data_IF_514780299451
#
_entry.id   IF_514780299451
#
_cell.length_a   1.000
_cell.length_b   1.000
_cell.length_c   1.000
_cell.angle_alpha   90.00
_cell.angle_beta   90.00
_cell.angle_gamma   90.00
#
_symmetry.space_group_name_H-M   'P 1'
#
loop_
_entity.id
_entity.type
_entity.pdbx_description
1 polymer ?
#
# COMPACT_ATOMS: atom_id res chain seq x y z
N UNK A 1 19.58 3.33 1.57
CA UNK A 1 20.66 2.77 2.79
C UNK A 1 21.56 1.67 3.45
N UNK A 2 22.50 1.30 2.52
CA UNK A 2 24.03 0.75 2.32
C UNK A 2 23.75 -0.42 2.45
N UNK A 3 22.56 -1.00 1.87
CA UNK A 3 22.38 -2.58 2.58
C UNK A 3 22.12 -3.38 1.76
N UNK A 4 23.31 -4.53 0.85
CA UNK A 4 23.40 -4.81 0.27
C UNK A 4 23.48 -6.56 0.57
N UNK A 5 22.70 -7.16 -0.51
CA UNK A 5 23.17 -8.58 -0.32
C UNK A 5 24.29 -9.62 0.64
N UNK A 6 25.49 -8.94 -0.01
CA UNK A 6 26.78 -8.79 1.02
C UNK A 6 26.58 -9.02 2.43
N UNK A 7 25.44 -8.43 2.85
CA UNK A 7 25.68 -7.80 4.11
C UNK A 7 26.17 -8.76 5.30
N UNK A 8 27.09 -8.64 6.12
CA UNK A 8 26.87 -9.50 7.10
C UNK A 8 25.65 -10.08 7.83
N UNK A 9 25.61 -11.17 7.73
CA UNK A 9 24.36 -12.05 8.62
C UNK A 9 24.30 -12.97 9.25
N UNK A 10 23.75 -13.41 10.45
CA UNK A 10 23.44 -14.73 11.15
C UNK A 10 22.53 -15.64 10.83
N UNK A 11 21.95 -16.39 9.61
CA UNK A 11 20.98 -16.86 9.57
C UNK A 11 20.52 -18.05 10.57
N UNK A 12 21.20 -18.87 10.97
CA UNK A 12 21.05 -19.65 12.14
C UNK A 12 20.22 -18.32 12.86
N UNK A 13 20.48 -17.99 13.61
CA UNK A 13 20.01 -17.22 14.83
C UNK A 13 19.00 -16.15 14.05
N UNK A 14 18.73 -15.73 13.19
CA UNK A 14 17.91 -14.80 12.31
C UNK A 14 16.70 -15.89 11.82
N UNK A 15 16.81 -17.08 11.90
CA UNK A 15 15.73 -18.24 11.92
C UNK A 15 14.95 -18.79 13.16
N UNK A 16 15.74 -17.73 13.90
CA UNK A 16 14.94 -18.08 15.53
C UNK A 16 13.96 -17.04 15.60
N UNK A 17 14.57 -15.96 15.22
CA UNK A 17 13.26 -14.65 14.97
C UNK A 17 12.33 -14.75 14.57
N UNK A 18 11.14 -14.38 15.41
CA UNK A 18 9.87 -14.66 15.00
C UNK A 18 9.66 -12.89 14.95
N UNK A 19 8.53 -12.68 13.90
CA UNK A 19 8.25 -10.83 13.35
C UNK A 19 6.66 -11.15 13.60
N UNK A 20 6.05 -10.66 14.48
CA UNK A 20 4.41 -10.62 14.67
C UNK A 20 4.21 -9.62 13.46
N UNK A 21 2.91 -9.54 12.70
CA UNK A 21 2.66 -8.78 11.76
C UNK A 21 1.35 -8.39 11.88
N UNK A 22 0.61 -8.00 12.03
CA UNK A 22 -1.05 -6.99 12.63
C UNK A 22 -1.00 -5.63 11.61
N UNK A 23 -1.55 -6.96 10.43
CA UNK A 23 -2.15 -6.58 9.21
C UNK A 23 -3.99 -6.91 8.70
N UNK A 24 -3.75 -7.06 7.39
CA UNK A 24 -4.90 -7.70 6.44
C UNK A 24 -4.45 -8.99 6.17
N UNK A 25 -3.52 -9.35 6.66
CA UNK A 25 -3.34 -11.17 6.67
C UNK A 25 -2.05 -11.28 5.95
N UNK A 26 -2.19 -12.41 5.27
CA UNK A 26 -1.17 -12.70 4.35
C UNK A 26 -1.58 -13.91 2.74
N UNK A 27 -0.60 -13.51 1.65
CA UNK A 27 -0.66 -14.73 1.08
C UNK A 27 -0.23 -15.32 0.71
N UNK A 28 -0.05 -16.65 1.72
CA UNK A 28 1.05 -17.79 1.86
C UNK A 28 1.95 -18.14 0.76
N UNK A 29 1.18 -18.68 -0.70
CA UNK A 29 1.47 -19.19 -1.78
C UNK A 29 2.38 -17.52 -2.25
N UNK A 30 2.81 -16.71 -2.09
CA UNK A 30 3.76 -15.81 -2.73
C UNK A 30 5.24 -16.38 -2.60
N UNK A 31 5.53 -16.50 -3.43
CA UNK A 31 7.40 -16.62 -3.55
C UNK A 31 8.08 -16.20 -2.56
N UNK A 32 7.39 -15.11 -2.32
CA UNK A 32 8.41 -13.95 -0.53
C UNK A 32 8.46 -14.70 0.34
N UNK A 33 7.22 -15.63 0.28
CA UNK A 33 7.27 -16.71 1.87
C UNK A 33 6.90 -18.43 1.80
N UNK A 34 7.85 -18.89 0.79
CA UNK A 34 8.25 -20.28 0.13
C UNK A 34 9.43 -20.45 1.64
N UNK A 35 9.27 -21.70 2.05
CA UNK A 35 9.67 -22.24 2.93
C UNK A 35 11.22 -23.68 2.76
N UNK A 36 11.32 -23.49 1.33
CA UNK A 36 12.46 -24.56 0.76
C UNK A 36 13.86 -24.49 1.52
N UNK A 37 13.88 -23.45 2.38
CA UNK A 37 15.52 -23.89 2.75
C UNK A 37 15.03 -23.43 4.27
N UNK A 38 14.19 -23.28 4.81
CA UNK A 38 14.25 -23.70 6.28
C UNK A 38 14.21 -24.82 7.06
N UNK A 39 14.60 -25.23 8.48
CA UNK A 39 14.87 -25.68 9.77
C UNK A 39 13.17 -26.08 10.01
N UNK A 40 13.82 -26.74 11.26
CA UNK A 40 12.21 -26.78 12.06
C UNK A 40 11.74 -25.56 12.86
N UNK A 41 10.57 -25.38 13.11
CA UNK A 41 10.30 -24.18 13.90
C UNK A 41 10.82 -24.29 15.27
N UNK A 42 11.26 -22.88 15.38
CA UNK A 42 11.77 -22.06 16.88
C UNK A 42 11.20 -22.97 18.22
N UNK A 43 12.10 -23.72 19.11
CA UNK A 43 11.48 -24.14 20.31
C UNK A 43 10.61 -23.09 20.89
N UNK A 44 10.79 -22.29 21.28
CA UNK A 44 9.89 -21.08 21.28
C UNK A 44 8.83 -21.00 21.52
N UNK A 45 8.57 -21.26 20.14
CA UNK A 45 6.97 -21.18 19.41
C UNK A 45 6.13 -21.67 20.15
N UNK A 46 4.99 -21.25 20.30
CA UNK A 46 3.55 -21.07 20.98
C UNK A 46 2.43 -21.56 20.67
N UNK A 47 2.75 -20.18 19.03
CA UNK A 47 1.30 -20.26 18.48
C UNK A 47 0.94 -21.13 17.83
N UNK A 48 -0.14 -21.16 17.09
CA UNK A 48 -0.95 -22.23 16.16
C UNK A 48 -1.14 -21.56 14.45
N UNK A 49 -1.50 -22.63 13.90
CA UNK A 49 -2.24 -22.29 12.59
C UNK A 49 -3.49 -22.33 12.49
N UNK A 50 -4.48 -21.28 12.88
CA UNK A 50 -5.75 -20.89 13.04
C UNK A 50 -6.74 -19.99 11.74
N UNK A 51 -5.85 -20.85 10.55
CA UNK A 51 -5.98 -19.29 9.30
C UNK A 51 -7.12 -19.55 8.36
N UNK A 52 -8.55 -20.37 8.73
CA UNK A 52 -9.59 -20.79 7.97
C UNK A 52 -9.45 -22.56 7.26
N UNK A 53 -10.37 -22.84 6.56
CA UNK A 53 -10.32 -23.85 5.92
C UNK A 53 -8.96 -23.41 4.60
N UNK A 54 -9.27 -22.60 4.13
CA UNK A 54 -8.42 -22.27 2.76
C UNK A 54 -6.94 -21.76 3.12
N UNK A 55 -6.48 -22.04 4.34
CA UNK A 55 -5.42 -21.64 5.24
C UNK A 55 -3.88 -22.51 5.49
N UNK A 56 -2.83 -22.97 5.25
CA UNK A 56 -1.89 -23.72 5.89
C UNK A 56 -0.49 -22.67 5.91
N UNK A 57 -0.24 -22.93 7.34
CA UNK A 57 1.08 -22.51 7.94
C UNK A 57 2.27 -23.55 7.32
N UNK A 58 3.64 -23.00 6.97
CA UNK A 58 4.83 -23.42 6.68
C UNK A 58 5.63 -23.41 7.45
N UNK A 59 7.13 -23.68 7.26
CA UNK A 59 7.80 -23.27 8.06
C UNK A 59 8.39 -21.54 8.01
N UNK A 60 8.20 -21.26 7.02
CA UNK A 60 8.25 -19.60 6.93
C UNK A 60 7.19 -18.87 7.83
N UNK A 61 5.64 -19.04 7.31
CA UNK A 61 4.48 -18.55 8.17
C UNK A 61 4.27 -19.72 9.00
N UNK A 62 4.54 -19.29 10.20
CA UNK A 62 4.71 -20.51 11.17
C UNK A 62 3.41 -20.44 12.02
N UNK A 63 2.47 -19.50 12.15
CA UNK A 63 1.48 -18.57 12.66
C UNK A 63 0.81 -17.94 11.94
N UNK A 64 -0.56 -18.30 12.13
CA UNK A 64 -2.00 -17.36 11.38
C UNK A 64 -3.02 -17.40 12.65
N UNK A 65 -3.65 -16.34 12.61
CA UNK A 65 -5.15 -16.11 13.49
C UNK A 65 -5.58 -15.18 12.72
N UNK A 66 -6.65 -15.15 13.03
CA UNK A 66 -8.00 -13.62 12.49
C UNK A 66 -8.77 -13.52 13.83
N UNK A 67 -8.77 -12.29 13.89
CA UNK A 67 -9.65 -11.54 14.73
C UNK A 67 -11.05 -10.55 14.23
N UNK A 68 -12.31 -11.08 14.26
CA UNK A 68 -13.07 -10.41 13.38
C UNK A 68 -14.29 -10.08 14.10
N UNK A 69 -13.57 -9.11 15.14
CA UNK A 69 -15.36 -8.52 16.31
C UNK A 69 -16.09 -7.45 15.64
N UNK A 70 -15.56 -7.34 14.29
CA UNK A 70 -16.78 -6.21 13.24
C UNK A 70 -17.48 -7.52 12.46
N UNK A 71 -17.40 -8.30 12.75
CA UNK A 71 -18.45 -9.60 12.00
C UNK A 71 -18.34 -9.63 10.17
N UNK A 72 -17.48 -9.45 9.91
CA UNK A 72 -17.10 -9.55 8.31
C UNK A 72 -17.25 -10.94 8.10
N UNK A 73 -18.65 -11.06 7.06
CA UNK A 73 -18.43 -12.09 7.11
C UNK A 73 -17.96 -12.97 5.65
N UNK A 74 -17.55 -11.63 4.78
CA UNK A 74 -16.99 -12.01 3.32
C UNK A 74 -15.35 -12.06 3.39
N UNK A 75 -14.99 -11.44 4.55
CA UNK A 75 -13.66 -11.36 5.46
C UNK A 75 -13.32 -12.37 6.25
N UNK A 76 -12.75 -13.58 6.70
CA UNK A 76 -13.56 -14.07 7.52
C UNK A 76 -12.08 -15.40 7.78
N UNK A 77 -11.22 -15.11 6.88
CA UNK A 77 -10.07 -16.04 6.72
C UNK A 77 -8.62 -15.47 6.99
N UNK A 78 -7.83 -15.72 7.21
CA UNK A 78 -6.48 -14.80 7.72
C UNK A 78 -5.74 -14.47 5.82
N UNK A 79 -5.88 -15.45 5.17
CA UNK A 79 -6.12 -15.19 3.70
C UNK A 79 -5.96 -13.45 3.45
N UNK A 80 -5.16 -13.02 3.04
CA UNK A 80 -4.99 -11.43 2.83
C UNK A 80 -5.77 -10.85 1.31
N UNK A 81 -6.62 -10.53 0.98
CA UNK A 81 -7.81 -10.45 0.07
C UNK A 81 -7.88 -8.38 -0.42
N UNK A 82 -6.77 -7.73 0.53
CA UNK A 82 -6.89 -6.86 0.49
C UNK A 82 -5.77 -6.72 -0.50
N UNK A 83 -3.97 -7.03 0.49
CA UNK A 83 -2.70 -7.06 -0.08
C UNK A 83 -2.01 -6.34 0.99
N UNK A 84 -2.53 -5.58 1.58
CA UNK A 84 -1.67 -4.63 2.45
C UNK A 84 -0.69 -5.17 3.61
N UNK A 85 -1.33 -6.60 4.08
CA UNK A 85 -0.76 -7.29 5.05
C UNK A 85 0.60 -8.10 4.24
N UNK A 86 0.29 -8.81 2.92
CA UNK A 86 1.25 -9.09 2.24
C UNK A 86 2.50 -8.61 2.07
N UNK A 87 1.98 -7.70 1.23
CA UNK A 87 3.23 -6.75 1.38
C UNK A 87 4.16 -5.70 2.30
N UNK A 88 3.30 -5.57 3.47
CA UNK A 88 4.07 -5.37 4.94
C UNK A 88 5.32 -6.95 5.39
N UNK A 89 4.69 -7.68 5.50
CA UNK A 89 5.08 -9.01 5.86
C UNK A 89 6.27 -9.36 4.70
N UNK A 90 6.45 -9.06 3.88
CA UNK A 90 7.85 -9.13 2.55
C UNK A 90 8.48 -8.28 2.73
N UNK A 91 8.54 -6.96 3.33
CA UNK A 91 9.74 -5.78 3.21
C UNK A 91 9.94 -6.02 5.08
N UNK A 92 9.57 -7.15 5.66
CA UNK A 92 9.86 -7.23 7.28
C UNK A 92 10.78 -8.51 6.69
N UNK A 93 10.52 -9.29 6.38
CA UNK A 93 10.79 -10.96 5.86
C UNK A 93 10.53 -11.70 4.84
N UNK A 94 10.30 -10.82 3.96
CA UNK A 94 10.20 -11.60 2.39
C UNK A 94 11.35 -12.46 1.70
N UNK A 95 11.35 -13.85 1.41
CA UNK A 95 13.18 -14.33 1.14
C UNK A 95 13.23 -13.61 -0.43
N UNK A 96 14.53 -14.20 -0.61
CA UNK A 96 14.82 -13.48 -1.89
C UNK A 96 14.25 -13.89 -3.19
N UNK A 97 13.26 -12.91 -3.88
CA UNK A 97 12.58 -13.39 -5.29
C UNK A 97 13.34 -13.07 -6.27
N UNK A 98 13.91 -13.78 -7.31
CA UNK A 98 14.84 -12.78 -8.47
C UNK A 98 13.63 -12.73 -9.07
N UNK A 99 13.93 -11.37 -10.51
CA UNK A 99 13.15 -10.88 -11.48
C UNK A 99 11.87 -10.35 -11.13
N UNK A 100 11.91 -10.25 -9.82
CA UNK A 100 10.47 -9.24 -9.17
C UNK A 100 9.90 -7.90 -9.45
N UNK A 101 9.06 -7.31 -10.30
CA UNK A 101 8.58 -6.78 -11.45
C UNK A 101 7.09 -6.25 -11.15
N UNK A 102 6.79 -5.14 -11.02
CA UNK A 102 5.13 -4.64 -11.74
C UNK A 102 5.12 -4.51 -13.03
N UNK A 103 4.52 -5.34 -13.66
CA UNK A 103 4.33 -5.33 -15.14
C UNK A 103 5.59 -4.73 -15.54
N UNK A 104 7.40 -5.42 -14.88
CA UNK A 104 8.66 -4.87 -15.77
C UNK A 104 9.09 -3.76 -15.35
N UNK A 105 8.19 -2.58 -14.41
CA UNK A 105 8.60 -1.61 -13.90
C UNK A 105 9.03 -2.15 -12.56
N UNK A 106 10.22 -1.63 -11.86
CA UNK A 106 11.30 -1.73 -11.07
C UNK A 106 12.02 -3.17 -11.05
N UNK A 107 11.92 -3.75 -12.02
CA UNK A 107 12.45 -5.20 -11.75
C UNK A 107 14.06 -4.79 -10.78
N UNK A 108 14.28 -6.31 -10.43
CA UNK A 108 15.42 -6.58 -9.67
C UNK A 108 14.74 -7.84 -8.34
N UNK A 109 15.66 -7.63 -7.85
CA UNK A 109 15.57 -8.47 -6.58
C UNK A 109 15.05 -8.59 -5.60
N UNK A 110 13.63 -9.00 -5.30
CA UNK A 110 12.90 -8.35 -3.93
C UNK A 110 13.07 -9.06 -2.76
N UNK A 111 13.32 -8.71 -1.67
CA UNK A 111 13.57 -9.06 -0.13
C UNK A 111 13.19 -8.31 0.79
N UNK A 112 13.03 -8.61 1.85
CA UNK A 112 12.90 -8.64 3.42
C UNK A 112 13.76 -8.07 4.12
N UNK A 113 13.43 -7.41 5.10
CA UNK A 113 14.70 -6.51 5.72
C UNK A 113 15.98 -7.96 6.59
N UNK A 114 15.29 -9.12 6.90
CA UNK A 114 15.71 -10.16 7.91
C UNK A 114 14.89 -11.26 6.84
N UNK A 115 15.68 -11.90 5.75
CA UNK A 115 14.67 -12.93 5.19
C UNK A 115 14.16 -14.23 5.91
N UNK A 116 15.46 -14.68 6.57
CA UNK A 116 15.68 -15.57 7.49
C UNK A 116 14.47 -16.01 8.35
N UNK A 117 14.61 -15.05 9.10
CA UNK A 117 13.18 -14.85 10.08
C UNK A 117 12.04 -15.66 9.67
N UNK A 118 10.96 -15.92 10.83
CA UNK A 118 9.58 -16.56 10.86
C UNK A 118 8.52 -15.57 10.79
N UNK A 119 7.98 -15.72 10.17
CA UNK A 119 6.16 -14.77 10.09
C UNK A 119 5.11 -15.45 11.26
N UNK A 120 4.75 -14.82 11.86
CA UNK A 120 3.77 -15.19 12.81
C UNK A 120 2.63 -14.29 12.27
N UNK A 121 1.28 -14.39 11.82
CA UNK A 121 0.31 -12.92 11.18
C UNK A 121 -0.73 -13.50 11.83
N UNK A 122 -0.99 -12.16 12.11
CA UNK A 122 -2.25 -11.72 13.13
C UNK A 122 -3.10 -10.59 12.07
N UNK A 123 -4.07 -11.40 11.66
CA UNK A 123 -4.99 -10.66 10.81
C UNK A 123 -5.90 -9.70 11.76
N UNK A 124 -5.95 -8.58 12.36
CA UNK A 124 -6.65 -7.23 13.04
C UNK A 124 -7.59 -6.44 12.16
N UNK A 125 -7.12 -6.58 10.23
CA UNK A 125 -7.83 -5.44 9.79
C UNK A 125 -8.75 -6.73 8.96
N UNK A 126 -10.04 -6.49 8.79
CA UNK A 126 -11.30 -6.98 7.35
C UNK A 126 -11.07 -6.26 6.72
N UNK A 127 -12.02 -6.28 5.58
CA UNK A 127 -12.08 -5.12 4.46
C UNK A 127 -12.93 -4.00 5.39
N UNK A 128 -13.98 -4.80 6.15
CA UNK A 128 -14.80 -3.23 6.78
C UNK A 128 -14.01 -2.29 7.57
N UNK A 129 -12.28 -2.56 8.37
CA UNK A 129 -11.84 -1.97 8.98
C UNK A 129 -11.29 -2.88 9.82
N UNK A 130 -10.59 -2.34 10.61
CA UNK A 130 -9.60 -3.00 12.05
C UNK A 130 -10.20 -2.87 13.29
N UNK A 131 -10.65 -3.74 14.23
CA UNK A 131 -11.39 -3.45 15.36
C UNK A 131 -10.24 -3.64 16.55
N UNK A 132 -10.07 -2.57 17.69
CA UNK A 132 -9.71 -2.07 18.53
C UNK A 132 -9.75 -3.43 19.39
N UNK A 133 -10.69 -3.99 19.68
CA UNK A 133 -10.92 -5.55 20.48
C UNK A 133 -9.49 -6.54 19.86
N UNK A 134 -9.75 -6.50 18.28
CA UNK A 134 -9.46 -7.47 17.80
C UNK A 134 -7.86 -7.44 17.64
N UNK A 135 -7.06 -5.99 17.48
CA UNK A 135 -5.79 -5.47 17.77
C UNK A 135 -5.30 -5.93 19.02
N UNK A 136 -5.78 -5.85 20.19
CA UNK A 136 -5.86 -6.18 22.04
C UNK A 136 -5.67 -7.65 21.66
N UNK A 137 -6.54 -8.41 21.42
CA UNK A 137 -6.55 -9.56 21.51
C UNK A 137 -5.22 -10.63 20.59
N UNK A 138 -4.96 -9.98 19.42
CA UNK A 138 -3.84 -9.98 18.68
C UNK A 138 -2.78 -9.72 19.65
N UNK A 139 -2.58 -8.68 20.67
CA UNK A 139 -1.28 -8.35 21.21
C UNK A 139 -1.34 -9.41 22.40
N UNK A 140 -2.41 -10.22 23.15
CA UNK A 140 -2.49 -10.97 23.99
C UNK A 140 -1.52 -12.19 23.64
N UNK A 141 -2.36 -12.87 22.63
CA UNK A 141 -2.00 -13.99 21.78
C UNK A 141 -0.10 -14.08 21.04
N UNK A 142 0.16 -12.84 20.86
CA UNK A 142 1.41 -12.93 19.78
C UNK A 142 2.45 -12.78 21.51
N UNK A 143 2.12 -11.82 22.58
CA UNK A 143 2.99 -12.15 23.27
C UNK A 143 2.85 -13.58 23.85
N UNK A 144 2.23 -14.22 24.11
CA UNK A 144 1.46 -15.77 24.72
C UNK A 144 2.68 -16.17 23.56
N UNK A 145 2.12 -16.27 22.37
CA UNK A 145 2.93 -17.28 21.35
C UNK A 145 4.55 -17.17 21.43
N UNK A 146 4.92 -16.02 21.55
CA UNK A 146 6.74 -15.78 21.97
C UNK A 146 6.99 -15.14 20.57
N UNK A 147 6.66 -14.24 20.49
CA UNK A 147 7.26 -13.02 19.14
C UNK A 147 8.30 -12.41 19.77
N UNK A 148 9.37 -11.77 19.17
CA UNK A 148 10.17 -11.13 19.08
C UNK A 148 10.09 -10.00 18.88
N UNK A 149 9.34 -9.50 17.75
CA UNK A 149 9.19 -7.89 17.25
C UNK A 149 7.75 -7.93 16.81
N UNK A 150 7.08 -6.87 16.90
CA UNK A 150 5.68 -7.06 16.43
C UNK A 150 6.04 -5.59 15.35
N UNK A 151 5.63 -5.61 13.86
CA UNK A 151 5.01 -4.58 13.26
C UNK A 151 3.64 -4.40 12.94
N UNK A 152 3.47 -3.38 12.68
CA UNK A 152 2.44 -3.01 12.82
C UNK A 152 1.78 -1.38 11.83
N UNK A 153 0.96 -1.69 10.84
CA UNK A 153 1.27 -0.72 9.90
C UNK A 153 -0.21 -0.20 10.00
N UNK A 154 -0.31 0.11 11.35
CA UNK A 154 -2.20 0.39 11.26
C UNK A 154 -2.08 1.71 12.21
N UNK A 155 -3.06 2.60 12.48
CA UNK A 155 -3.57 3.56 13.44
C UNK A 155 -5.20 4.07 13.10
N UNK A 156 -5.11 5.14 13.72
CA UNK A 156 -6.41 6.01 14.04
C UNK A 156 -5.86 7.53 12.97
N UNK A 157 -6.78 8.09 12.75
CA UNK A 157 -6.82 9.33 11.59
C UNK A 157 -5.88 10.30 12.51
N UNK A 158 -6.38 10.78 13.90
CA UNK A 158 -5.31 11.43 15.03
C UNK A 158 -5.22 10.71 16.05
N UNK A 159 -3.93 10.92 16.52
CA UNK A 159 -3.52 10.11 17.62
C UNK A 159 -5.15 10.81 19.05
N UNK A 160 -4.86 9.54 19.87
CA UNK A 160 -5.58 9.79 20.66
C UNK A 160 -5.37 9.14 22.05
N UNK A 161 -5.69 9.28 23.27
CA UNK A 161 -5.26 9.26 24.44
C UNK A 161 -5.19 7.80 24.91
N UNK A 162 -3.61 7.98 25.21
CA UNK A 162 -3.04 6.45 25.18
C UNK A 162 -3.66 5.21 25.46
N UNK A 163 -4.67 5.74 27.24
CA UNK A 163 -5.10 4.60 27.55
C UNK A 163 -6.82 4.43 25.97
N UNK A 164 -6.70 5.05 25.50
CA UNK A 164 -7.94 4.63 24.61
C UNK A 164 -7.13 3.81 23.41
N UNK A 165 -5.94 4.33 23.06
CA UNK A 165 -4.86 3.43 22.11
C UNK A 165 -4.79 2.07 22.49
N UNK A 166 -5.68 1.00 21.03
CA UNK A 166 -5.38 -0.49 21.66
C UNK A 166 -4.25 -0.51 20.94
N UNK A 167 -3.25 0.10 20.49
CA UNK A 167 -1.91 -0.04 19.61
C UNK A 167 -1.18 0.45 20.99
N UNK A 168 -1.66 1.56 21.53
CA UNK A 168 -0.34 1.84 22.33
C UNK A 168 -0.56 0.77 23.96
N UNK A 169 -1.98 0.48 24.22
CA UNK A 169 -2.06 -0.35 25.47
C UNK A 169 -1.38 -1.88 25.26
N UNK A 170 -1.51 -2.46 23.86
CA UNK A 170 -1.05 -3.43 23.68
C UNK A 170 0.84 -4.00 23.56
N UNK A 171 0.81 -2.54 22.90
CA UNK A 171 2.54 -2.15 22.82
C UNK A 171 2.91 -2.38 23.85
N UNK A 172 2.66 -1.28 24.97
CA UNK A 172 2.91 -1.26 26.26
C UNK A 172 2.82 -2.86 27.15
N UNK A 173 2.29 -3.88 26.90
CA UNK A 173 1.96 -4.62 27.39
C UNK A 173 3.48 -5.46 27.13
N UNK A 174 3.64 -5.70 25.32
CA UNK A 174 4.32 -6.20 24.58
C UNK A 174 6.12 -5.88 25.13
N UNK A 175 6.21 -4.34 25.33
CA UNK A 175 7.29 -4.01 25.69
C UNK A 175 7.66 -4.54 27.33
N UNK A 176 6.75 -4.64 28.46
CA UNK A 176 6.64 -5.29 29.27
C UNK A 176 7.47 -6.50 29.39
N UNK A 177 7.41 -7.20 28.16
CA UNK A 177 7.94 -8.88 28.33
C UNK A 177 8.91 -8.63 27.18
N UNK A 178 9.39 -7.24 26.89
CA UNK A 178 10.76 -6.92 26.27
C UNK A 178 10.58 -7.16 24.44
N UNK A 179 9.52 -7.40 23.99
CA UNK A 179 9.32 -7.06 22.89
C UNK A 179 8.68 -5.73 22.80
N UNK A 180 9.73 -5.55 20.94
CA UNK A 180 9.13 -4.48 20.78
C UNK A 180 8.40 -3.97 19.57
N UNK A 181 7.71 -2.84 20.06
CA UNK A 181 6.67 -2.00 18.58
C UNK A 181 6.91 -1.55 17.82
N UNK A 182 7.06 -1.88 16.26
CA UNK A 182 7.53 -0.55 15.05
C UNK A 182 6.05 -0.39 14.63
N UNK A 183 5.33 0.75 14.47
CA UNK A 183 4.09 1.50 14.41
C UNK A 183 4.76 2.39 13.33
N UNK A 184 3.80 2.55 12.19
CA UNK A 184 3.82 3.79 11.41
C UNK A 184 3.57 5.11 11.90
N UNK A 185 3.99 6.08 11.47
CA UNK A 185 3.44 7.60 12.05
C UNK A 185 2.23 7.81 11.43
N UNK A 186 1.55 7.04 10.68
CA UNK A 186 0.36 7.73 9.38
C UNK A 186 0.70 8.40 8.51
N UNK A 187 -0.14 8.54 7.63
CA UNK A 187 -0.31 9.68 6.26
C UNK A 187 -0.64 10.54 6.02
N UNK A 188 -1.32 11.50 7.47
CA UNK A 188 -1.93 12.51 7.27
C UNK A 188 -0.97 13.77 7.48
N UNK A 189 0.14 13.58 6.79
CA UNK A 189 1.12 14.77 6.74
C UNK A 189 0.33 15.58 5.97
N UNK A 190 1.10 16.71 5.13
CA UNK A 190 2.41 17.38 6.02
C UNK A 190 1.96 18.56 7.05
N UNK A 191 0.73 18.35 7.60
CA UNK A 191 0.40 19.76 8.52
C UNK A 191 1.14 19.44 9.99
N UNK A 192 1.53 20.04 10.92
CA UNK A 192 2.02 20.06 12.14
C UNK A 192 0.84 19.24 13.02
N UNK A 193 1.30 18.83 13.81
CA UNK A 193 0.55 17.82 14.77
C UNK A 193 -0.63 16.49 14.09
N UNK A 194 0.29 16.24 12.73
CA UNK A 194 -1.08 14.49 12.08
C UNK A 194 -0.63 13.63 12.54
N UNK A 195 0.73 13.51 13.20
CA UNK A 195 1.47 12.04 13.67
C UNK A 195 0.46 10.94 14.94
N UNK A 196 -0.39 10.07 14.63
CA UNK A 196 -0.68 9.22 15.45
C UNK A 196 -0.21 8.18 16.39
N UNK A 197 1.04 7.70 16.13
CA UNK A 197 2.07 6.90 16.48
C UNK A 197 2.55 7.78 17.36
N UNK A 198 2.25 7.79 19.30
CA UNK A 198 2.31 8.94 19.89
C UNK A 198 3.17 8.32 21.36
N UNK A 199 3.00 6.95 21.51
CA UNK A 199 3.15 6.15 22.61
C UNK A 199 5.11 6.44 22.86
N UNK A 200 5.65 6.76 23.91
CA UNK A 200 6.93 6.62 23.83
C UNK A 200 7.54 5.11 24.11
N UNK A 201 7.09 4.15 24.32
CA UNK A 201 7.24 2.62 24.24
C UNK A 201 7.61 1.86 23.12
N UNK A 202 7.21 2.77 21.52
CA UNK A 202 7.07 2.55 20.63
C UNK A 202 8.45 3.03 19.65
N UNK A 203 8.35 2.22 18.46
CA UNK A 203 9.31 2.97 17.18
C UNK A 203 8.16 3.45 16.60
N UNK A 204 7.60 4.50 16.80
CA UNK A 204 7.33 5.62 15.66
C UNK A 204 8.07 5.84 13.92
N UNK A 205 7.83 5.07 12.88
CA UNK A 205 8.62 5.52 11.60
C UNK A 205 7.74 6.29 11.06
N UNK A 206 8.43 7.35 10.17
CA UNK A 206 7.70 8.37 9.55
C UNK A 206 8.62 8.10 7.78
N UNK A 207 7.52 7.92 6.79
CA UNK A 207 8.37 7.80 5.54
C UNK A 207 9.20 8.85 4.84
N UNK A 208 10.07 8.39 4.26
CA UNK A 208 11.00 9.17 3.46
C UNK A 208 11.08 8.87 1.42
N UNK A 209 11.90 9.65 0.68
CA UNK A 209 12.07 8.92 -0.42
C UNK A 209 13.27 8.57 -0.81
N UNK A 210 13.42 7.13 -1.95
CA UNK A 210 14.48 6.60 -2.29
C UNK A 210 15.05 7.92 -3.35
N UNK A 211 16.18 6.74 -3.81
CA UNK A 211 16.80 7.91 -4.92
C UNK A 211 16.31 7.52 -6.30
N UNK A 212 15.41 5.86 -6.05
CA UNK A 212 14.58 5.48 -7.54
C UNK A 212 13.61 6.33 -7.21
N UNK A 213 13.13 6.86 -8.29
CA UNK A 213 11.82 7.20 -8.68
C UNK A 213 11.09 6.73 -9.93
N UNK A 214 9.86 6.21 -9.84
CA UNK A 214 9.05 5.69 -11.55
C UNK A 214 8.48 7.23 -11.82
N UNK A 215 8.88 7.19 -13.19
CA UNK A 215 8.29 8.81 -13.90
C UNK A 215 7.72 8.25 -14.96
N UNK A 216 6.72 9.22 -15.58
CA UNK A 216 6.22 8.81 -17.00
C UNK A 216 6.38 10.49 -17.80
N UNK A 217 6.31 10.69 -18.71
CA UNK A 217 6.74 11.41 -20.16
C UNK A 217 5.05 11.79 -20.65
N UNK A 218 4.41 13.14 -20.52
CA UNK A 218 3.69 13.33 -22.17
C UNK A 218 3.92 14.63 -22.69
N UNK A 219 3.92 13.98 -24.28
CA UNK A 219 4.76 15.08 -25.21
C UNK A 219 3.09 15.83 -26.18
N UNK A 220 2.85 17.16 -25.31
CA UNK A 220 1.86 17.54 -25.89
C UNK A 220 2.32 18.05 -27.90
N UNK A 221 1.17 18.40 -27.73
CA UNK A 221 0.90 18.41 -30.18
C UNK A 221 1.95 19.34 -30.26
N UNK A 222 2.52 20.79 -28.99
CA UNK A 222 3.26 21.79 -29.49
C UNK A 222 4.61 21.52 -29.06
N UNK A 223 4.91 20.02 -28.84
CA UNK A 223 6.30 19.70 -28.60
C UNK A 223 6.63 19.73 -26.89
N UNK A 224 5.74 20.53 -26.13
CA UNK A 224 6.41 20.63 -24.92
C UNK A 224 6.29 19.23 -24.41
N UNK A 225 7.09 18.32 -23.33
CA UNK A 225 7.37 17.87 -22.75
C UNK A 225 7.24 17.69 -21.40
N UNK A 226 6.48 16.72 -20.78
CA UNK A 226 6.19 17.25 -19.07
C UNK A 226 6.46 16.06 -18.47
N UNK A 227 6.84 15.65 -17.13
CA UNK A 227 7.44 14.73 -16.70
C UNK A 227 6.55 14.62 -15.14
N UNK A 228 5.70 13.70 -15.31
CA UNK A 228 4.94 13.51 -14.03
C UNK A 228 5.03 12.49 -13.52
N UNK A 229 4.14 11.58 -12.47
CA UNK A 229 4.60 10.52 -11.90
C UNK A 229 3.06 9.34 -11.78
N UNK A 230 3.51 7.82 -12.39
CA UNK A 230 2.40 6.92 -12.27
C UNK A 230 3.43 5.50 -12.07
N UNK A 231 2.61 4.47 -12.00
CA UNK A 231 2.77 3.49 -12.34
C UNK A 231 2.40 2.53 -13.83
N UNK A 232 2.70 3.71 -15.01
CA UNK A 232 1.84 2.95 -16.15
C UNK A 232 2.79 2.16 -17.14
N UNK A 233 2.01 1.15 -16.81
CA UNK A 233 2.76 0.23 -18.00
C UNK A 233 2.08 -0.77 -18.92
N UNK A 234 1.07 0.36 -19.47
CA UNK A 234 0.37 0.45 -20.41
C UNK A 234 1.32 1.13 -22.08
N UNK A 235 1.19 0.33 -23.17
CA UNK A 235 1.79 0.42 -23.87
C UNK A 235 0.94 1.55 -25.29
N UNK A 236 1.13 2.95 -25.64
CA UNK A 236 0.52 4.15 -26.04
C UNK A 236 1.31 4.13 -27.89
N UNK A 237 2.29 3.15 -27.81
CA UNK A 237 3.04 2.93 -28.88
C UNK A 237 3.74 4.42 -29.79
N UNK A 238 3.41 5.91 -29.01
CA UNK A 238 4.01 6.96 -29.79
C UNK A 238 2.58 7.65 -30.22
N UNK A 239 1.46 6.98 -30.64
CA UNK A 239 0.21 7.75 -31.04
C UNK A 239 -0.21 9.00 -30.40
N UNK A 240 -0.37 9.96 -31.25
CA UNK A 240 -0.99 10.80 -30.67
C UNK A 240 -2.54 10.60 -30.62
N UNK A 241 -3.58 11.39 -29.40
CA UNK A 241 -4.36 11.30 -29.30
C UNK A 241 -5.45 12.57 -29.40
N UNK A 242 -6.60 12.87 -29.41
CA UNK A 242 -7.25 13.90 -29.03
C UNK A 242 -7.33 14.42 -27.64
N UNK A 243 -7.28 15.42 -27.32
CA UNK A 243 -7.10 16.27 -25.59
C UNK A 243 -8.79 16.41 -25.63
N UNK A 244 -9.18 16.16 -24.35
CA UNK A 244 -10.70 17.09 -23.87
C UNK A 244 -10.44 17.09 -22.33
N UNK A 245 -10.43 18.56 -22.02
CA UNK A 245 -10.92 18.52 -20.38
C UNK A 245 -12.60 18.32 -20.38
N UNK A 246 -12.02 17.69 -18.90
CA UNK A 246 -13.51 17.01 -17.87
C UNK A 246 -14.25 18.28 -17.65
N UNK A 247 -14.65 19.84 -18.00
CA UNK A 247 -15.14 20.51 -18.23
C UNK A 247 -15.99 20.50 -19.27
N UNK A 248 -15.66 20.09 -20.23
CA UNK A 248 -16.08 20.69 -21.91
C UNK A 248 -16.90 18.58 -22.24
N UNK A 249 -16.44 17.82 -21.22
CA UNK A 249 -17.47 16.69 -21.03
C UNK A 249 -18.39 16.70 -20.64
N UNK A 250 -18.62 17.64 -19.58
CA UNK A 250 -19.91 17.82 -18.62
C UNK A 250 -21.28 17.17 -19.16
N UNK A 251 -22.39 16.03 -18.05
CA UNK A 251 -22.89 16.20 -18.12
C UNK A 251 -24.06 17.00 -17.67
N UNK A 252 -23.84 18.03 -18.16
CA UNK A 252 -24.80 19.67 -17.48
C UNK A 252 -25.92 19.51 -16.81
N UNK A 253 -27.02 18.81 -17.43
CA UNK A 253 -27.91 18.49 -16.71
C UNK A 253 -27.80 17.44 -15.48
N UNK A 254 -27.04 17.05 -14.92
CA UNK A 254 -27.19 15.81 -14.63
C UNK A 254 -25.67 15.65 -13.15
N UNK A 255 -24.89 16.91 -13.23
CA UNK A 255 -24.02 17.12 -13.02
C UNK A 255 -23.30 18.79 -12.84
N UNK A 256 -23.27 19.82 -11.83
CA UNK A 256 -22.35 20.52 -11.97
C UNK A 256 -20.65 20.51 -12.15
N UNK A 257 -20.28 22.05 -12.59
CA UNK A 257 -19.39 22.06 -13.44
C UNK A 257 -17.97 21.48 -12.89
N UNK A 258 -17.88 21.84 -11.09
CA UNK A 258 -17.13 21.05 -10.20
C UNK A 258 -16.80 19.75 -10.15
N UNK A 259 -17.92 18.81 -10.54
CA UNK A 259 -17.81 17.49 -10.69
C UNK A 259 -17.03 17.10 -11.67
N UNK A 260 -17.51 17.48 -13.04
CA UNK A 260 -17.08 17.12 -14.21
C UNK A 260 -15.46 17.62 -14.10
N UNK A 261 -14.95 18.67 -14.12
CA UNK A 261 -13.75 19.54 -13.79
C UNK A 261 -12.64 18.44 -12.98
N UNK A 262 -13.24 17.53 -12.00
CA UNK A 262 -12.09 16.46 -11.03
C UNK A 262 -12.78 15.14 -11.58
N UNK A 263 -13.73 14.73 -12.89
CA UNK A 263 -13.72 13.90 -13.37
C UNK A 263 -14.40 13.13 -12.94
N UNK A 264 -15.53 13.30 -11.87
CA UNK A 264 -15.81 11.91 -11.30
C UNK A 264 -17.38 11.23 -12.16
N UNK A 265 -17.25 10.09 -12.01
CA UNK A 265 -17.60 8.73 -12.56
C UNK A 265 -19.31 9.54 -13.02
N UNK A 266 -19.57 8.85 -13.99
CA UNK A 266 -21.30 9.42 -14.53
C UNK A 266 -21.54 11.03 -14.42
N UNK A 267 -20.37 11.90 -14.18
CA UNK A 267 -20.60 13.43 -14.44
C UNK A 267 -20.01 13.89 -15.93
N UNK A 268 -19.47 12.75 -16.96
CA UNK A 268 -18.76 12.77 -17.94
C UNK A 268 -19.49 12.21 -19.19
N UNK A 269 -19.83 13.27 -20.21
CA UNK A 269 -20.17 12.10 -21.61
C UNK A 269 -19.10 11.34 -22.42
N UNK A 270 -19.94 9.83 -22.11
CA UNK A 270 -18.98 9.18 -22.59
C UNK A 270 -18.43 9.22 -24.13
N UNK A 271 -19.35 9.85 -24.82
CA UNK A 271 -19.75 9.57 -26.44
C UNK A 271 -18.52 10.68 -26.65
N UNK A 272 -18.30 11.75 -26.00
CA UNK A 272 -17.18 12.66 -25.63
C UNK A 272 -15.89 12.52 -25.79
N UNK A 273 -15.93 12.04 -24.46
CA UNK A 273 -14.91 11.31 -23.92
C UNK A 273 -14.06 10.07 -24.72
N UNK A 274 -14.74 9.16 -25.26
CA UNK A 274 -14.22 7.90 -26.09
C UNK A 274 -13.13 8.24 -27.17
N UNK A 275 -11.87 7.74 -26.51
CA UNK A 275 -10.58 7.57 -27.87
C UNK A 275 -9.71 8.96 -27.57
N UNK A 276 -9.95 10.12 -26.25
CA UNK A 276 -9.02 10.75 -26.45
C UNK A 276 -8.43 10.51 -24.80
N UNK A 277 -7.98 11.51 -24.42
CA UNK A 277 -6.92 12.08 -23.00
C UNK A 277 -7.86 12.83 -22.67
N UNK A 278 -8.15 12.32 -21.40
CA UNK A 278 -9.06 12.99 -20.68
C UNK A 278 -8.33 13.99 -19.59
N UNK A 279 -8.32 15.58 -19.41
CA UNK A 279 -7.44 16.13 -18.31
C UNK A 279 -8.37 16.40 -17.03
N UNK A 280 -7.85 15.71 -16.02
CA UNK A 280 -8.46 16.26 -15.07
C UNK A 280 -8.17 17.04 -13.58
N UNK A 281 -8.87 18.04 -12.85
CA UNK A 281 -8.39 18.11 -11.86
C UNK A 281 -8.35 17.66 -10.27
N UNK A 282 -8.02 16.50 -11.06
CA UNK A 282 -7.81 15.25 -9.32
C UNK A 282 -7.30 14.67 -9.64
N UNK A 283 -6.50 13.84 -8.96
CA UNK A 283 -6.07 12.82 -8.07
C UNK A 283 -6.65 11.27 -8.49
N UNK A 284 -7.72 11.32 -8.71
CA UNK A 284 -8.88 10.32 -8.95
C UNK A 284 -9.87 10.71 -9.74
N UNK A 285 -9.25 11.62 -10.76
CA UNK A 285 -10.21 11.77 -12.08
C UNK A 285 -10.00 10.46 -13.08
N UNK A 286 -8.60 9.76 -13.05
CA UNK A 286 -8.80 8.18 -13.79
C UNK A 286 -10.16 7.14 -13.81
N UNK A 287 -10.22 7.23 -12.62
CA UNK A 287 -11.82 6.24 -12.42
C UNK A 287 -12.88 7.00 -13.52
N UNK A 288 -13.09 7.74 -13.00
CA UNK A 288 -14.26 8.66 -14.34
C UNK A 288 -13.47 8.10 -15.54
N UNK A 289 -12.77 8.67 -16.13
CA UNK A 289 -11.75 8.59 -17.14
C UNK A 289 -12.13 7.38 -17.52
N UNK A 290 -11.91 6.36 -17.18
CA UNK A 290 -12.02 4.54 -17.41
C UNK A 290 -13.07 4.46 -17.69
N UNK A 291 -14.16 4.80 -16.92
CA UNK A 291 -15.92 4.46 -17.23
C UNK A 291 -16.41 5.20 -18.20
N UNK A 292 -16.06 6.38 -18.86
CA UNK A 292 -16.36 7.19 -19.31
C UNK A 292 -16.10 6.53 -20.80
N UNK A 293 -14.77 5.78 -21.00
CA UNK A 293 -13.95 4.97 -22.43
C UNK A 293 -12.75 5.75 -22.43
N UNK A 294 -12.31 6.47 -21.75
CA UNK A 294 -10.48 7.25 -21.98
C UNK A 294 -9.90 6.91 -22.67
N UNK A 295 -8.77 6.76 -24.01
CA UNK A 295 -7.52 6.48 -24.12
C UNK A 295 -6.32 6.41 -23.01
N UNK A 296 -6.84 7.30 -22.39
CA UNK A 296 -5.47 7.76 -21.38
C UNK A 296 -6.37 9.18 -20.38
N UNK A 297 -5.09 9.77 -19.14
CA UNK A 297 -5.64 10.17 -18.31
C UNK A 297 -4.26 11.50 -17.86
N UNK A 298 -4.72 12.80 -18.03
CA UNK A 298 -4.07 13.25 -17.08
C UNK A 298 -4.34 14.16 -15.88
N UNK A 299 -3.73 13.65 -14.58
CA UNK A 299 -4.35 14.06 -13.58
C UNK A 299 -3.70 14.95 -12.93
N UNK A 300 -4.24 15.53 -11.39
CA UNK A 300 -3.58 16.89 -10.97
C UNK A 300 -3.14 15.67 -9.02
N UNK A 301 -1.97 15.48 -9.06
CA UNK A 301 -1.42 15.33 -8.08
C UNK A 301 -0.11 15.62 -7.48
N UNK A 302 -0.02 16.21 -6.32
CA UNK A 302 1.20 16.85 -5.26
C UNK A 302 1.63 16.07 -4.34
N UNK A 303 1.08 14.40 -4.13
CA UNK A 303 1.45 13.98 -3.06
C UNK A 303 2.89 13.83 -3.10
N UNK A 304 3.42 13.61 -3.95
CA UNK A 304 4.87 12.97 -4.59
C UNK A 304 4.75 12.07 -4.69
N UNK A 305 4.25 10.75 -4.34
CA UNK A 305 3.88 9.37 -5.17
C UNK A 305 3.26 8.99 -6.53
N UNK A 306 4.08 8.34 -6.64
CA UNK A 306 3.18 7.32 -7.67
C UNK A 306 2.56 6.75 -7.33
N UNK A 307 1.16 6.86 -8.09
CA UNK A 307 0.04 5.42 -8.23
C UNK A 307 0.00 4.82 -9.38
N UNK A 308 -0.80 3.78 -9.08
CA UNK A 308 -1.47 2.53 -9.83
C UNK A 308 -2.77 2.83 -10.41
N UNK A 309 -2.82 3.20 -11.62
CA UNK A 309 -4.05 3.71 -12.10
C UNK A 309 -4.67 2.54 -13.50
N UNK A 310 -6.06 2.73 -13.68
CA UNK A 310 -6.36 1.88 -14.24
C UNK A 310 -6.41 1.88 -15.83
N UNK A 311 -5.97 2.62 -16.30
CA UNK A 311 -5.71 3.04 -17.77
C UNK A 311 -4.29 3.96 -17.95
N UNK A 312 -3.81 4.04 -19.23
CA UNK A 312 -2.45 4.97 -19.26
C UNK A 312 -2.81 6.06 -18.70
N UNK A 313 -2.11 6.49 -17.87
CA UNK A 313 -2.59 7.79 -16.89
C UNK A 313 -0.96 8.63 -16.50
N UNK A 314 -0.60 9.68 -16.18
CA UNK A 314 0.04 10.22 -15.93
C UNK A 314 -0.34 11.74 -15.07
N UNK A 315 0.00 11.64 -13.70
CA UNK A 315 -0.45 12.80 -12.63
C UNK A 315 0.86 13.28 -12.87
N UNK A 316 0.20 14.73 -12.66
CA UNK A 316 1.33 16.02 -13.12
C UNK A 316 1.06 16.58 -11.86
N UNK A 317 2.19 17.63 -11.02
CA UNK A 317 1.86 18.74 -10.23
C UNK A 317 1.28 19.87 -10.74
N UNK A 318 1.01 21.13 -9.82
CA UNK A 318 0.24 22.51 -10.36
C UNK A 318 0.71 23.30 -11.49
N UNK A 319 1.58 22.92 -11.19
CA UNK A 319 2.75 24.39 -12.15
C UNK A 319 2.51 23.29 -13.64
N UNK A 320 2.55 22.10 -13.88
CA UNK A 320 2.93 21.20 -14.95
C UNK A 320 1.04 21.17 -15.27
N UNK A 321 0.22 20.79 -14.58
CA UNK A 321 -0.83 20.49 -15.19
C UNK A 321 -1.44 22.18 -15.74
N UNK A 322 -1.02 23.14 -15.11
CA UNK A 322 -1.45 24.93 -15.43
C UNK A 322 -0.96 24.90 -16.97
N UNK A 323 0.13 24.33 -17.36
CA UNK A 323 0.50 23.98 -18.54
C UNK A 323 -0.10 23.29 -19.81
N UNK A 324 -0.56 22.46 -19.25
CA UNK A 324 -1.76 21.57 -20.06
C UNK A 324 -2.98 22.31 -20.43
N UNK A 325 -3.22 22.66 -19.19
CA UNK A 325 -4.68 23.71 -19.46
C UNK A 325 -4.56 24.82 -20.56
N UNK A 326 -3.35 25.51 -20.57
CA UNK A 326 -3.02 26.93 -21.36
C UNK A 326 -2.67 26.47 -22.58
N UNK A 327 -2.01 24.58 -23.07
CA UNK A 327 -2.08 24.49 -24.16
C UNK A 327 -3.42 24.12 -25.00
N UNK A 328 -4.15 23.29 -23.98
CA UNK A 328 -5.69 22.95 -24.17
C UNK A 328 -6.49 24.49 -25.03
N UNK A 329 -6.52 24.93 -24.10
CA UNK A 329 -7.57 26.81 -24.01
C UNK A 329 -6.39 27.10 -25.51
N UNK A 330 -5.67 27.26 -25.95
CA UNK A 330 -4.60 27.34 -27.32
C UNK A 330 -5.16 26.88 -28.19
N UNK A 331 -5.52 25.78 -27.87
CA UNK A 331 -5.73 24.93 -29.54
C UNK A 331 -7.11 24.19 -29.49
N UNK A 332 -8.10 25.07 -28.82
CA UNK A 332 -9.58 25.46 -29.22
C UNK A 332 -10.05 26.12 -30.50
#
# INVERSE_FOLDING_TARGET
MGFSETARRKPALESDVIIGVFDTGIWPESQSFSDKDFGPLPRKWKGVCSGGESFTCNKKVIGARIYNSLNDTFDNEVRDIDGHGSHTASIAAGNNVENASFHGLAQGKARGGVPSARLAIYKVCVLIGCGSADILAAFDDAIADGVDIISISLGFEAAVALEEDPIAIGAFHAMARSILTVNSGGNRGPEVYSINSVAPWMVSVAASTTDRKIIDRVVLGNGKELTGRSFNYFTMNGSMYPMIYGNDSSLKDACNEFLSKVCVKDCLNSSAVKGKILLCDSTHGDDGAHWAGASGTITWDNSGVASVFPLPTIALNDSDLQIVHSYYKSTK
#
